data_IF_624243636101
#
_entry.id   IF_624243636101
#
_cell.length_a   1.000
_cell.length_b   1.000
_cell.length_c   1.000
_cell.angle_alpha   90.00
_cell.angle_beta   90.00
_cell.angle_gamma   90.00
#
_symmetry.space_group_name_H-M   'P 1'
#
loop_
_entity.id
_entity.type
_entity.pdbx_description
1 polymer ?
#
# COMPACT_ATOMS: atom_id res chain seq x y z
N UNK A 1 -10.69 -8.21 18.25
CA UNK A 1 -10.02 -8.00 17.12
C UNK A 1 -8.92 -9.21 16.89
N UNK A 2 -8.87 -9.61 15.57
CA UNK A 2 -8.21 -11.00 14.86
C UNK A 2 -6.37 -9.97 15.00
N UNK A 3 -5.47 -10.15 15.11
CA UNK A 3 -3.95 -9.87 14.95
C UNK A 3 -4.25 -10.39 12.95
N UNK A 4 -4.55 -9.18 12.27
CA UNK A 4 -4.27 -9.78 10.88
C UNK A 4 -2.59 -9.03 10.54
N UNK A 5 -1.36 -10.00 9.96
CA UNK A 5 -0.25 -10.12 9.84
C UNK A 5 -0.22 -10.35 8.33
N UNK A 6 0.59 -9.32 7.31
CA UNK A 6 0.41 -10.20 6.16
C UNK A 6 2.07 -9.40 5.83
N UNK A 7 3.05 -10.44 5.20
CA UNK A 7 4.28 -10.00 4.33
C UNK A 7 4.08 -10.38 2.98
N UNK A 8 4.34 -9.52 2.07
CA UNK A 8 4.29 -10.13 0.66
C UNK A 8 5.00 -9.13 -0.71
N UNK A 9 4.95 -9.27 -1.40
CA UNK A 9 5.80 -8.99 -2.71
C UNK A 9 4.79 -8.66 -3.71
N UNK A 10 5.04 -8.72 -4.96
CA UNK A 10 3.78 -8.25 -5.90
C UNK A 10 4.54 -7.35 -7.37
N UNK A 11 3.05 -6.51 -7.68
CA UNK A 11 3.57 -5.87 -8.56
C UNK A 11 3.92 -4.43 -7.74
N UNK A 12 4.22 -3.18 -8.51
CA UNK A 12 4.73 -2.25 -8.41
C UNK A 12 4.00 -1.46 -9.90
N UNK A 13 3.58 -0.17 -9.75
CA UNK A 13 3.38 0.68 -10.79
C UNK A 13 3.51 2.05 -10.87
N UNK A 14 3.73 3.23 -10.97
CA UNK A 14 3.47 4.65 -11.25
C UNK A 14 3.45 5.40 -11.76
N UNK A 15 2.16 5.80 -11.75
CA UNK A 15 1.49 7.20 -12.68
C UNK A 15 2.48 8.41 -12.65
N UNK A 16 3.07 8.68 -13.41
CA UNK A 16 4.41 9.92 -13.66
C UNK A 16 3.02 11.22 -13.40
N UNK A 17 1.52 11.07 -14.40
CA UNK A 17 1.05 11.88 -14.91
C UNK A 17 0.12 12.63 -13.26
N UNK A 18 -0.26 11.30 -13.04
CA UNK A 18 -1.49 11.93 -11.70
C UNK A 18 -0.27 11.63 -10.67
N UNK A 19 0.72 11.60 -10.37
CA UNK A 19 2.07 11.56 -9.19
C UNK A 19 1.30 10.04 -8.05
N UNK A 20 1.00 8.79 -8.39
CA UNK A 20 0.34 7.96 -7.46
C UNK A 20 1.35 6.68 -7.65
N UNK A 21 1.89 6.25 -6.77
CA UNK A 21 2.50 4.76 -6.18
C UNK A 21 1.36 3.59 -6.38
N UNK A 22 1.59 2.78 -6.58
CA UNK A 22 0.85 1.54 -6.66
C UNK A 22 1.50 0.71 -5.58
N UNK A 23 1.17 -0.37 -5.30
CA UNK A 23 1.62 -1.45 -4.64
C UNK A 23 0.99 -2.71 -4.44
N UNK A 24 1.02 -3.89 -4.95
CA UNK A 24 -0.16 -5.21 -4.33
C UNK A 24 0.93 -6.42 -4.48
N UNK A 25 -0.07 -7.12 -4.11
CA UNK A 25 0.45 -8.04 -3.76
C UNK A 25 -0.38 -9.07 -4.66
N UNK A 26 0.58 -10.04 -5.60
CA UNK A 26 -0.18 -11.00 -6.51
C UNK A 26 -1.48 -12.13 -5.98
N UNK A 27 -0.90 -12.66 -5.05
CA UNK A 27 -0.89 -13.87 -4.15
C UNK A 27 -2.62 -13.59 -3.61
N UNK A 28 -3.38 -12.29 -3.23
CA UNK A 28 -4.68 -12.38 -3.35
C UNK A 28 -5.36 -11.12 -3.52
N UNK A 29 -6.81 -11.62 -3.50
CA UNK A 29 -7.99 -11.08 -4.63
C UNK A 29 -8.41 -9.95 -3.91
N UNK A 30 -8.15 -8.45 -4.29
CA UNK A 30 -8.70 -7.31 -3.98
C UNK A 30 -10.21 -7.72 -3.38
N UNK A 31 -10.56 -7.26 -2.16
CA UNK A 31 -12.12 -6.69 -1.96
C UNK A 31 -12.75 -5.62 -1.84
N UNK A 32 -12.32 -4.66 -1.04
CA UNK A 32 -12.82 -3.63 -0.97
C UNK A 32 -11.60 -2.24 -0.92
N UNK A 33 -11.78 -0.91 -0.45
CA UNK A 33 -10.71 0.14 -0.87
C UNK A 33 -10.39 0.57 0.84
N UNK A 34 -9.97 1.37 1.84
CA UNK A 34 -9.73 1.77 2.62
C UNK A 34 -9.35 3.14 2.12
N UNK A 35 -9.91 4.42 1.86
CA UNK A 35 -9.50 5.69 1.98
C UNK A 35 -9.00 6.52 2.75
N UNK A 36 -7.79 7.18 2.90
CA UNK A 36 -6.91 7.77 4.44
C UNK A 36 -6.17 8.71 3.23
N UNK A 37 -7.01 9.98 3.46
CA UNK A 37 -6.05 11.26 3.12
C UNK A 37 -5.98 11.21 1.83
N UNK A 38 -4.18 11.08 1.36
CA UNK A 38 -3.18 10.66 0.46
C UNK A 38 -3.30 9.54 0.16
N UNK A 39 -3.91 8.35 1.09
CA UNK A 39 -3.60 6.80 0.90
C UNK A 39 -4.22 6.16 0.58
N UNK A 40 -4.48 5.49 -0.43
CA UNK A 40 -5.59 4.30 -0.51
C UNK A 40 -4.78 2.73 -0.11
N UNK A 41 -5.62 1.98 0.63
CA UNK A 41 -5.61 0.36 1.10
C UNK A 41 -5.81 -0.72 0.46
N UNK A 42 -5.81 -1.18 -0.20
CA UNK A 42 -6.42 -2.85 -0.52
C UNK A 42 -6.50 -3.17 -0.18
N UNK A 43 -7.75 -4.35 0.26
CA UNK A 43 -8.21 -5.44 1.24
C UNK A 43 -8.92 -6.40 0.95
N UNK A 44 -8.59 -7.66 1.18
CA UNK A 44 -9.38 -8.78 0.55
C UNK A 44 -9.97 -9.57 1.38
N UNK A 45 -10.90 -10.27 1.60
CA UNK A 45 -12.27 -10.97 1.88
C UNK A 45 -11.97 -11.23 3.60
N UNK A 46 -10.89 -12.04 3.66
CA UNK A 46 -10.13 -11.97 4.96
C UNK A 46 -9.64 -11.05 5.74
N UNK A 47 -9.76 -9.72 5.36
CA UNK A 47 -8.90 -8.61 5.95
C UNK A 47 -7.60 -8.62 6.12
N UNK A 48 -6.71 -8.61 5.03
CA UNK A 48 -5.63 -8.48 5.22
C UNK A 48 -5.21 -7.22 3.93
N UNK A 49 -4.07 -6.66 4.46
CA UNK A 49 -4.21 -5.02 3.44
C UNK A 49 -3.14 -6.24 1.96
N UNK A 50 -3.35 -6.12 1.22
CA UNK A 50 -3.16 -6.15 0.11
C UNK A 50 -2.49 -5.85 -1.07
N UNK A 51 -3.01 -4.36 -0.65
CA UNK A 51 -2.10 -3.55 -1.50
C UNK A 51 -2.27 -1.81 -1.00
N UNK A 52 -1.68 -1.00 -1.30
CA UNK A 52 -1.62 0.51 -1.51
C UNK A 52 -1.44 1.30 -2.28
N UNK A 53 -1.80 2.45 -2.27
CA UNK A 53 -1.62 3.88 -3.34
C UNK A 53 -1.61 5.26 -2.39
N UNK A 54 -0.22 5.59 -3.05
CA UNK A 54 0.21 6.54 -2.95
C UNK A 54 -0.38 7.71 -3.27
N UNK A 55 -0.95 8.66 -3.16
CA UNK A 55 -0.98 10.14 -3.79
C UNK A 55 -0.19 10.90 -3.56
N UNK A 56 -0.36 11.67 -4.89
CA UNK A 56 1.54 12.40 -4.23
C UNK A 56 2.45 12.40 -3.86
N UNK A 57 2.92 10.81 -4.03
CA UNK A 57 3.44 9.62 -3.93
C UNK A 57 5.52 10.85 -4.10
N UNK A 58 5.52 11.04 -5.22
CA UNK A 58 7.12 12.24 -4.99
C UNK A 58 7.10 13.24 -3.52
N UNK A 59 6.11 14.12 -3.62
CA UNK A 59 6.03 14.06 -2.34
C UNK A 59 6.09 14.12 -0.87
N UNK A 60 4.53 12.81 -0.70
CA UNK A 60 4.66 12.04 0.06
C UNK A 60 6.18 11.15 0.99
N UNK A 61 6.51 10.80 -0.17
CA UNK A 61 8.10 10.02 -0.14
C UNK A 61 9.40 10.67 -0.11
N UNK A 62 9.35 12.14 -0.47
CA UNK A 62 10.89 13.21 -0.97
C UNK A 62 11.23 12.19 -1.58
N UNK A 63 10.89 11.58 -2.80
CA UNK A 63 11.64 11.28 -4.30
C UNK A 63 10.92 11.97 -5.27
N UNK A 64 12.04 12.13 -6.25
CA UNK A 64 11.67 12.91 -7.62
C UNK A 64 11.06 11.65 -8.23
N UNK A 65 10.05 12.20 -8.94
CA UNK A 65 8.80 11.51 -9.75
C UNK A 65 10.01 10.47 -10.52
N UNK A 66 10.55 11.07 -11.61
CA UNK A 66 11.71 9.80 -12.11
C UNK A 66 12.55 8.80 -11.66
N UNK A 67 12.74 8.91 -10.28
CA UNK A 67 12.73 7.71 -9.63
C UNK A 67 12.08 7.00 -9.46
N UNK A 68 10.70 7.22 -9.28
CA UNK A 68 9.59 6.35 -8.79
C UNK A 68 8.93 5.23 -10.18
N UNK A 69 9.73 5.65 -11.06
CA UNK A 69 9.26 5.15 -12.55
C UNK A 69 10.30 4.09 -12.75
N UNK A 70 10.83 3.36 -11.85
CA UNK A 70 11.60 1.73 -12.02
C UNK A 70 11.85 1.78 -10.61
N UNK A 71 10.99 1.22 -9.94
CA UNK A 71 11.21 0.52 -8.76
C UNK A 71 11.48 -0.95 -8.56
N UNK A 72 12.69 -1.42 -8.74
CA UNK A 72 13.42 -2.73 -9.26
C UNK A 72 13.06 -4.14 -8.24
N UNK A 73 12.72 -3.28 -7.08
CA UNK A 73 12.27 -4.75 -6.34
C UNK A 73 11.51 -3.97 -4.57
N UNK A 74 10.39 -4.37 -4.07
CA UNK A 74 10.17 -4.03 -3.13
C UNK A 74 9.34 -5.41 -2.17
N UNK A 75 8.97 -4.84 -1.20
CA UNK A 75 8.39 -6.16 -0.49
C UNK A 75 7.29 -4.48 0.70
N UNK A 76 6.46 -5.45 1.56
CA UNK A 76 6.30 -4.73 2.71
C UNK A 76 4.94 -5.50 3.65
N UNK A 77 5.06 -5.30 4.77
CA UNK A 77 5.07 -5.94 5.59
C UNK A 77 3.27 -4.95 6.15
N UNK A 78 1.84 -5.55 6.85
CA UNK A 78 0.95 -5.13 6.98
C UNK A 78 0.43 -5.81 8.04
N UNK A 79 0.11 -5.09 9.42
CA UNK A 79 -0.29 -5.47 10.38
C UNK A 79 -1.78 -4.16 11.01
N UNK A 80 -2.69 -5.21 11.25
CA UNK A 80 -3.99 -4.72 11.69
C UNK A 80 -4.58 -5.13 12.73
N UNK A 81 -4.17 -4.68 14.13
CA UNK A 81 -4.15 -4.62 14.97
C UNK A 81 -4.81 -3.15 16.04
N UNK A 82 -5.41 -3.21 17.30
CA UNK A 82 -5.95 -2.51 18.08
C UNK A 82 -6.98 -1.31 17.36
N UNK A 83 -7.50 -1.37 16.33
CA UNK A 83 -8.11 -0.58 15.55
C UNK A 83 -6.92 0.21 14.60
N UNK A 84 -5.52 -0.28 15.01
CA UNK A 84 -5.02 0.51 13.62
C UNK A 84 -4.40 -0.05 12.49
N UNK A 85 -3.83 0.56 11.50
CA UNK A 85 -3.11 -0.13 10.63
C UNK A 85 -1.75 0.54 10.63
N UNK A 86 -0.80 -0.64 10.67
CA UNK A 86 1.03 0.32 10.49
C UNK A 86 1.05 -0.83 9.21
N UNK A 87 1.64 -0.33 7.90
CA UNK A 87 2.38 -0.78 6.87
C UNK A 87 3.46 -0.20 6.68
N UNK A 88 4.59 -0.98 6.73
CA UNK A 88 6.02 -1.17 6.65
C UNK A 88 6.19 -1.51 4.98
N UNK A 89 6.62 -0.20 4.43
CA UNK A 89 7.04 -0.48 2.65
C UNK A 89 8.58 -0.18 2.83
N UNK A 90 9.01 -1.46 2.27
CA UNK A 90 10.36 -1.67 1.70
C UNK A 90 10.89 -1.59 -0.01
N UNK A 91 11.17 -0.72 -0.38
CA UNK A 91 11.37 -0.44 -2.02
C UNK A 91 12.65 0.04 -2.03
N UNK A 92 13.64 -0.50 -3.19
CA UNK A 92 14.40 0.20 -4.01
C UNK A 92 14.56 1.15 -5.09
N UNK A 93 14.85 2.58 -5.15
CA UNK A 93 15.19 3.24 -6.29
C UNK A 93 16.61 3.37 -6.76
N UNK A 94 16.57 3.83 -7.78
CA UNK A 94 17.95 3.75 -8.61
C UNK A 94 18.08 5.06 -8.43
N UNK A 95 19.25 5.62 -7.95
CA UNK A 95 20.27 7.10 -8.14
C UNK A 95 21.49 7.14 -8.58
N UNK A 96 21.67 7.44 -9.62
CA UNK A 96 22.62 7.59 -10.49
C UNK A 96 23.41 6.43 -10.37
N UNK A 97 22.84 5.38 -11.10
CA UNK A 97 23.26 3.85 -11.06
C UNK A 97 23.55 3.42 -9.69
N UNK A 98 23.14 4.11 -8.60
CA UNK A 98 23.15 3.63 -7.45
C UNK A 98 21.95 2.32 -7.06
N UNK A 99 21.42 1.59 -5.83
CA UNK A 99 20.43 1.40 -5.61
C UNK A 99 20.36 1.94 -4.11
N UNK A 100 19.30 2.70 -3.48
CA UNK A 100 19.00 3.05 -2.47
C UNK A 100 17.44 2.46 -2.18
N UNK A 101 18.00 1.92 -0.57
CA UNK A 101 16.62 1.62 0.03
C UNK A 101 15.85 2.49 0.70
N UNK A 102 14.70 2.35 0.71
CA UNK A 102 13.25 3.13 1.32
C UNK A 102 12.49 2.34 2.03
N UNK A 103 12.63 2.52 3.16
CA UNK A 103 11.69 1.69 4.42
C UNK A 103 10.61 2.82 5.20
N UNK A 104 9.81 3.30 4.50
CA UNK A 104 8.69 4.45 4.78
C UNK A 104 7.62 3.24 6.09
N UNK A 105 7.10 3.95 7.10
CA UNK A 105 6.23 3.20 7.78
C UNK A 105 5.05 4.24 8.09
N UNK A 106 3.89 3.34 7.73
CA UNK A 106 2.61 4.35 7.70
C UNK A 106 1.84 3.82 8.15
N UNK A 107 1.77 4.58 9.61
CA UNK A 107 0.61 4.15 10.77
C UNK A 107 -0.66 5.09 10.54
N UNK A 108 -1.78 4.48 10.59
CA UNK A 108 -3.51 5.27 10.33
C UNK A 108 -4.17 4.60 11.40
N UNK A 109 -4.76 5.50 11.90
CA UNK A 109 -5.88 4.94 13.07
C UNK A 109 -7.08 4.43 11.92
N UNK A 110 -8.00 3.19 12.40
CA UNK A 110 -9.22 3.17 11.12
C UNK A 110 -10.67 3.50 12.10
N UNK A 111 -11.31 4.41 12.10
CA UNK A 111 -12.58 5.10 12.35
C UNK A 111 -13.52 4.19 12.36
N UNK A 112 -13.29 3.04 12.05
CA UNK A 112 -14.64 2.15 11.72
C UNK A 112 -14.17 0.90 11.62
N UNK A 113 -14.29 -0.47 12.33
CA UNK A 113 -14.05 -1.77 12.41
C UNK A 113 -14.64 -2.36 11.00
N UNK A 114 -13.35 -2.92 10.30
CA UNK A 114 -13.58 -3.45 9.19
C UNK A 114 -14.91 -4.51 8.66
N UNK A 115 -16.01 -3.42 7.57
CA UNK A 115 -17.04 -4.31 8.06
C UNK A 115 -16.94 -5.79 7.86
N UNK A 116 -17.83 -6.56 8.27
CA UNK A 116 -18.13 -7.78 7.41
C UNK A 116 -18.98 -8.16 6.29
N UNK A 117 -18.15 -8.94 5.51
CA UNK A 117 -19.02 -8.52 3.65
C UNK A 117 -19.94 -8.46 3.71
N UNK A 118 -20.56 -7.69 3.13
CA UNK A 118 -21.98 -7.56 2.35
C UNK A 118 -21.64 -6.66 1.08
N UNK A 119 -21.96 -7.51 0.13
CA UNK A 119 -21.34 -6.57 -1.04
C UNK A 119 -23.30 -6.71 -1.76
N UNK A 120 -23.30 -5.09 -2.18
CA UNK A 120 -24.91 -4.96 -1.77
C UNK A 120 -24.06 -4.34 -4.01
N UNK A 121 -24.89 -4.96 -4.56
CA UNK A 121 -24.59 -5.11 -6.16
C UNK A 121 -26.24 -4.61 -6.42
N UNK A 122 -25.98 -3.08 -6.93
CA UNK A 122 -27.27 -2.35 -7.45
C UNK A 122 -27.49 -3.35 -8.76
N UNK A 123 -28.76 -3.71 -9.13
CA UNK A 123 -29.05 -4.20 -10.11
C UNK A 123 -29.55 -3.59 -11.10
#
# INVERSE_FOLDING_TARGET
>A
MENKQLKSKGEVDYDYKQDILFFKTSERDYAKSIELENLVLDVDKEGFIVGIQIFEASKFLNISRNMLLKIPTWQFEANVRDGRIEFRLMFQIVVRNKIIEKNPIIMQPISEPLPNSNLICEA
#
